data_IF_465238760574
#
_entry.id   IF_465238760574
#
_cell.length_a   1.000
_cell.length_b   1.000
_cell.length_c   1.000
_cell.angle_alpha   90.00
_cell.angle_beta   90.00
_cell.angle_gamma   90.00
#
_symmetry.space_group_name_H-M   'P 1'
#
loop_
_entity.id
_entity.type
_entity.pdbx_description
1 polymer ?
#
# COMPACT_ATOMS: atom_id res chain seq x y z
N UNK A 1 -3.55 -9.38 5.47
CA UNK A 1 -2.39 -8.97 6.46
C UNK A 1 -3.99 -8.02 6.46
N UNK A 2 -4.11 -7.60 7.83
CA UNK A 2 -4.66 -6.11 8.05
C UNK A 2 -4.71 -5.10 8.01
N UNK A 3 -5.50 -4.03 8.37
CA UNK A 3 -4.83 -2.45 8.13
C UNK A 3 -4.48 -1.99 9.24
N UNK A 4 -4.43 -2.38 10.22
CA UNK A 4 -3.40 -1.91 11.14
C UNK A 4 -1.88 -2.27 11.00
N UNK A 5 -1.74 -3.67 10.44
CA UNK A 5 -0.47 -3.77 9.47
C UNK A 5 -0.09 -3.06 9.01
N UNK A 6 -0.48 -2.74 7.48
CA UNK A 6 -0.38 -1.58 6.84
C UNK A 6 -0.18 -0.41 7.34
N UNK A 7 -1.19 0.22 8.08
CA UNK A 7 -0.74 1.18 8.56
C UNK A 7 0.72 1.04 9.76
N UNK A 8 1.16 0.16 10.39
CA UNK A 8 2.48 0.29 10.53
C UNK A 8 3.53 0.28 10.47
N UNK A 9 2.83 -0.20 9.09
CA UNK A 9 4.26 -0.44 8.20
C UNK A 9 4.85 1.18 7.41
N UNK A 10 3.55 2.11 7.02
CA UNK A 10 3.64 2.92 6.59
C UNK A 10 4.46 4.11 7.74
N UNK A 11 3.93 4.00 9.13
CA UNK A 11 4.44 4.63 9.70
C UNK A 11 5.76 4.50 10.07
N UNK A 12 5.85 3.18 10.56
CA UNK A 12 7.76 3.17 10.15
C UNK A 12 8.87 3.75 8.96
N UNK A 13 7.92 3.42 8.14
CA UNK A 13 8.36 3.45 6.38
C UNK A 13 8.73 5.25 6.81
N UNK A 14 7.27 5.83 7.41
CA UNK A 14 7.85 7.56 7.52
C UNK A 14 8.66 7.94 8.35
N UNK A 15 8.93 7.15 9.49
CA UNK A 15 9.86 7.62 10.80
C UNK A 15 11.37 7.38 10.00
N UNK A 16 11.52 5.84 8.84
CA UNK A 16 12.86 5.55 8.56
C UNK A 16 13.20 6.74 7.80
N UNK A 17 12.49 7.26 7.42
CA UNK A 17 13.02 8.45 6.03
C UNK A 17 14.21 9.38 6.93
N UNK A 18 14.19 9.61 8.08
CA UNK A 18 15.24 10.64 8.64
C UNK A 18 14.82 11.95 8.88
N UNK A 19 14.04 12.69 8.70
CA UNK A 19 13.28 13.75 8.46
C UNK A 19 12.50 13.75 10.13
N UNK A 20 12.32 15.40 10.83
CA UNK A 20 11.69 15.86 11.96
C UNK A 20 10.30 15.75 11.23
N UNK A 21 9.30 14.90 11.09
CA UNK A 21 7.80 15.29 11.23
C UNK A 21 7.00 15.46 12.80
N UNK A 22 6.37 15.97 12.42
CA UNK A 22 5.06 16.25 13.52
C UNK A 22 3.90 15.16 12.93
N UNK A 23 3.88 14.76 14.12
CA UNK A 23 2.38 13.90 14.05
C UNK A 23 1.27 14.53 13.42
N UNK A 24 1.12 15.28 12.49
CA UNK A 24 0.53 16.29 11.31
C UNK A 24 0.87 15.99 10.91
N UNK A 25 2.28 15.86 10.10
CA UNK A 25 2.82 15.66 8.89
C UNK A 25 2.58 14.34 8.59
N UNK A 26 2.54 13.52 9.68
CA UNK A 26 2.29 12.10 9.70
C UNK A 26 1.02 11.39 9.19
N UNK A 27 -0.19 12.60 9.90
CA UNK A 27 -1.50 12.47 9.84
C UNK A 27 -1.91 12.61 8.18
N UNK A 28 -1.70 13.86 7.23
CA UNK A 28 -1.63 13.73 6.16
C UNK A 28 -1.08 13.11 5.47
N UNK A 29 -0.29 12.88 5.52
CA UNK A 29 0.86 11.63 4.68
C UNK A 29 0.33 10.25 5.04
N UNK A 30 -0.37 9.72 6.18
CA UNK A 30 -1.17 8.28 6.20
C UNK A 30 -2.54 8.57 5.80
N UNK A 31 -3.02 9.85 5.81
CA UNK A 31 -4.30 9.83 5.27
C UNK A 31 -5.25 8.67 6.81
N UNK A 32 -5.27 9.94 7.89
CA UNK A 32 -5.49 9.31 9.04
C UNK A 32 -5.52 10.32 9.92
N UNK A 33 -6.53 10.48 10.60
CA UNK A 33 -6.94 11.36 12.26
C UNK A 33 -5.73 11.42 12.77
N UNK A 34 -5.37 13.16 13.51
CA UNK A 34 -3.99 13.10 14.00
C UNK A 34 -4.04 12.27 15.86
N UNK A 35 -5.58 12.30 15.84
CA UNK A 35 -5.85 11.18 17.43
C UNK A 35 -5.03 9.52 17.15
N UNK A 36 -5.52 9.35 15.62
CA UNK A 36 -5.08 8.05 15.48
C UNK A 36 -3.88 7.71 15.56
N UNK A 37 -2.98 8.61 14.63
CA UNK A 37 -1.43 9.07 14.42
C UNK A 37 -0.60 8.65 16.05
N UNK A 38 -1.18 9.61 17.20
CA UNK A 38 -0.74 9.47 18.56
C UNK A 38 -1.05 8.14 18.73
N UNK A 39 -2.09 7.29 18.66
CA UNK A 39 -2.05 6.27 18.98
C UNK A 39 -1.29 5.59 18.83
N UNK A 40 -1.21 5.10 17.53
CA UNK A 40 -0.06 4.53 16.81
C UNK A 40 1.39 4.84 17.21
N UNK A 41 1.70 6.16 17.61
CA UNK A 41 3.03 6.56 17.98
C UNK A 41 3.48 5.79 19.32
N UNK A 42 2.32 6.25 20.11
CA UNK A 42 2.29 5.80 21.60
C UNK A 42 2.53 4.27 22.04
N UNK A 43 1.72 3.86 20.88
CA UNK A 43 1.76 1.72 20.96
C UNK A 43 3.39 2.05 20.58
N UNK A 44 3.30 1.87 19.57
CA UNK A 44 5.01 1.58 18.29
C UNK A 44 5.92 1.88 19.31
N UNK A 45 6.12 3.29 19.99
CA UNK A 45 7.00 3.32 20.91
C UNK A 45 7.36 2.57 22.58
N UNK A 46 5.72 1.98 23.01
CA UNK A 46 5.84 0.68 23.84
C UNK A 46 6.28 -0.09 23.38
N UNK A 47 6.38 -0.57 22.44
CA UNK A 47 6.80 -2.06 21.69
C UNK A 47 8.25 -1.81 21.38
N UNK A 48 8.98 -0.35 21.35
CA UNK A 48 10.32 -0.71 21.11
C UNK A 48 10.64 0.00 19.56
N UNK A 49 9.57 0.12 18.64
CA UNK A 49 10.25 0.33 17.48
C UNK A 49 11.02 1.58 17.29
N UNK A 50 10.49 2.22 17.77
CA UNK A 50 11.49 3.32 17.43
C UNK A 50 11.24 4.66 19.02
N UNK A 51 12.44 5.04 18.99
CA UNK A 51 12.41 6.31 19.75
C UNK A 51 12.56 7.87 19.85
N UNK A 52 11.81 8.39 20.37
CA UNK A 52 11.49 9.91 20.89
C UNK A 52 12.42 10.51 21.45
N UNK A 53 12.66 11.38 20.55
CA UNK A 53 13.48 12.60 21.21
C UNK A 53 12.95 13.83 20.88
N UNK A 54 13.27 14.86 22.05
CA UNK A 54 12.98 15.97 21.73
C UNK A 54 14.40 17.05 21.36
N UNK A 55 13.98 17.85 20.13
CA UNK A 55 15.44 18.66 19.92
C UNK A 55 14.96 19.90 19.89
N UNK A 56 15.93 20.96 20.11
CA UNK A 56 15.83 22.23 20.46
C UNK A 56 14.85 22.60 19.27
N UNK A 57 13.94 23.93 20.03
CA UNK A 57 12.59 24.77 19.51
C UNK A 57 11.92 23.73 19.74
N UNK A 58 11.58 22.89 20.56
CA UNK A 58 10.32 21.77 20.94
C UNK A 58 10.02 21.24 19.46
N UNK A 59 10.76 20.46 18.71
CA UNK A 59 11.08 19.85 16.93
C UNK A 59 10.68 18.27 18.06
N UNK A 60 10.41 17.18 17.83
CA UNK A 60 10.27 16.11 17.90
C UNK A 60 11.05 15.38 16.93
N UNK A 61 11.83 14.07 17.27
CA UNK A 61 12.93 13.43 16.32
C UNK A 61 12.38 11.78 16.91
N UNK A 62 12.18 11.20 15.80
CA UNK A 62 11.75 9.81 15.97
C UNK A 62 12.84 8.80 15.30
N UNK A 63 13.22 7.96 16.04
CA UNK A 63 14.61 7.63 15.88
C UNK A 63 14.22 6.08 15.70
N UNK A 64 14.60 5.10 14.81
CA UNK A 64 13.61 3.76 14.62
C UNK A 64 15.38 2.77 15.24
N UNK A 65 14.34 2.00 16.27
CA UNK A 65 15.51 0.99 16.65
C UNK A 65 15.87 -0.43 15.23
N UNK A 66 16.76 -1.41 15.84
CA UNK A 66 17.05 -2.38 14.88
C UNK A 66 15.50 -3.12 15.42
N UNK A 67 14.70 -3.50 16.34
CA UNK A 67 13.64 -4.20 16.97
C UNK A 67 12.76 -3.37 16.06
N UNK A 68 12.62 -2.14 15.28
CA UNK A 68 11.60 -1.31 14.50
C UNK A 68 11.92 -2.02 13.31
N UNK A 69 13.32 -2.07 12.53
CA UNK A 69 13.93 -2.19 11.50
C UNK A 69 13.43 -3.57 11.13
N UNK A 70 13.77 -4.49 12.35
CA UNK A 70 13.13 -6.02 11.81
C UNK A 70 11.51 -5.94 11.80
N UNK A 71 11.27 -5.31 12.34
CA UNK A 71 9.68 -5.62 12.08
C UNK A 71 9.00 -4.79 10.95
N UNK A 72 9.78 -3.95 10.84
CA UNK A 72 9.58 -3.12 9.21
C UNK A 72 9.89 -3.86 8.17
N UNK A 73 10.86 -4.97 8.26
CA UNK A 73 11.43 -5.54 6.91
C UNK A 73 10.34 -7.07 7.16
N UNK A 74 9.51 -7.56 8.24
CA UNK A 74 8.68 -8.46 8.32
C UNK A 74 7.48 -7.77 8.03
N UNK A 75 7.06 -6.95 8.43
CA UNK A 75 5.61 -6.20 7.65
C UNK A 75 5.82 -5.76 6.05
N UNK A 76 7.09 -5.25 5.52
CA UNK A 76 7.34 -5.46 4.16
C UNK A 76 7.29 -6.66 3.65
N UNK A 77 7.70 -7.85 4.15
CA UNK A 77 7.76 -9.10 3.77
C UNK A 77 5.95 -9.47 3.42
N UNK A 78 5.75 -9.35 4.45
CA UNK A 78 4.04 -9.41 4.74
C UNK A 78 2.91 -8.72 3.85
N UNK A 79 3.42 -7.49 3.19
CA UNK A 79 2.60 -6.44 2.72
C UNK A 79 3.04 -7.21 1.15
N UNK A 80 4.29 -7.79 0.54
CA UNK A 80 4.33 -7.76 -0.70
C UNK A 80 3.96 -9.30 -1.26
N UNK A 81 3.73 -10.29 -0.12
CA UNK A 81 3.56 -11.72 -0.33
C UNK A 81 1.86 -11.32 -0.33
N UNK A 82 1.12 -10.42 0.18
CA UNK A 82 -0.36 -10.18 0.09
C UNK A 82 -0.94 -9.43 -1.24
N UNK A 83 0.28 -8.61 -1.76
CA UNK A 83 0.15 -8.08 -2.66
C UNK A 83 0.45 -8.71 -3.46
N UNK A 84 0.99 -9.94 -4.10
CA UNK A 84 1.30 -10.65 -5.17
C UNK A 84 -0.08 -11.77 -5.25
N UNK A 85 -0.45 -11.89 -3.93
CA UNK A 85 -2.07 -12.97 -3.65
C UNK A 85 -3.46 -12.03 -4.14
N UNK A 86 -3.50 -10.61 -3.90
CA UNK A 86 -4.30 -9.94 -4.42
C UNK A 86 -4.03 -10.05 -5.94
N UNK A 87 -2.75 -9.44 -6.71
CA UNK A 87 -2.78 -9.36 -8.18
C UNK A 87 -3.09 -10.95 -8.75
N UNK A 88 -2.34 -11.75 -8.25
CA UNK A 88 -3.09 -13.40 -8.65
C UNK A 88 -4.49 -13.52 -8.97
N UNK A 89 -5.46 -12.81 -7.67
CA UNK A 89 -6.70 -13.15 -7.63
C UNK A 89 -7.35 -12.31 -9.07
N UNK A 90 -6.73 -11.43 -8.82
CA UNK A 90 -7.43 -9.75 -9.71
C UNK A 90 -7.00 -10.58 -11.26
N UNK A 91 -6.22 -10.80 -11.28
CA UNK A 91 -5.27 -11.58 -13.21
C UNK A 91 -6.17 -12.91 -13.19
N UNK A 92 -6.20 -13.66 -11.94
CA UNK A 92 -7.58 -14.94 -12.74
C UNK A 92 -8.83 -14.59 -12.72
N UNK A 93 -9.16 -13.29 -12.12
CA UNK A 93 -10.90 -12.56 -12.38
C UNK A 93 -11.02 -12.13 -13.38
N UNK A 94 -10.12 -11.01 -13.96
CA UNK A 94 -10.24 -10.80 -15.07
C UNK A 94 -9.97 -11.75 -16.85
N UNK A 95 -8.99 -12.80 -16.25
CA UNK A 95 -9.10 -13.84 -17.07
C UNK A 95 -10.63 -14.42 -17.48
N UNK A 96 -11.22 -15.05 -16.31
CA UNK A 96 -12.60 -15.55 -16.71
C UNK A 96 -13.38 -14.56 -17.07
N UNK A 97 -13.31 -13.05 -16.70
CA UNK A 97 -14.40 -12.63 -17.14
C UNK A 97 -13.91 -12.48 -18.97
N UNK A 98 -13.04 -12.40 -19.70
CA UNK A 98 -12.51 -11.89 -20.71
C UNK A 98 -12.61 -13.03 -21.65
N UNK A 99 -12.72 -14.45 -21.05
CA UNK A 99 -12.95 -15.32 -21.82
C UNK A 99 -14.69 -15.63 -21.65
N UNK A 100 -15.64 -15.43 -20.77
CA UNK A 100 -16.78 -15.15 -20.88
C UNK A 100 -16.99 -14.13 -22.20
N UNK A 101 -16.21 -13.12 -22.13
CA UNK A 101 -17.13 -11.86 -23.50
C UNK A 101 -16.43 -13.07 -24.81
N UNK A 102 -15.06 -13.46 -24.83
CA UNK A 102 -15.11 -13.95 -25.79
C UNK A 102 -15.64 -15.24 -26.87
N UNK A 103 -16.15 -15.88 -25.64
CA UNK A 103 -17.49 -16.60 -25.56
C UNK A 103 -18.63 -16.25 -26.37
N UNK A 104 -19.19 -15.11 -26.29
CA UNK A 104 -20.36 -13.87 -26.27
C UNK A 104 -19.75 -13.80 -27.46
N UNK A 105 -18.78 -13.65 -28.48
CA UNK A 105 -18.08 -13.39 -29.21
C UNK A 105 -17.85 -12.16 -29.38
N UNK A 106 -17.41 -11.01 -28.14
CA UNK A 106 -17.39 -9.58 -27.95
C UNK A 106 -15.70 -9.48 -28.44
N UNK A 107 -15.29 -8.74 -29.58
CA UNK A 107 -13.51 -8.83 -30.11
C UNK A 107 -13.19 -7.28 -29.79
N UNK A 108 -14.06 -6.13 -29.02
CA UNK A 108 -13.49 -5.15 -28.88
C UNK A 108 -13.77 -4.38 -27.40
N UNK A 109 -12.73 -3.63 -27.09
CA UNK A 109 -13.28 -3.43 -24.95
C UNK A 109 -12.45 -2.32 -24.63
N UNK A 110 -13.32 -1.12 -24.08
CA UNK A 110 -12.70 0.15 -23.49
C UNK A 110 -12.62 -0.10 -22.23
N UNK A 111 -11.55 -0.01 -21.71
CA UNK A 111 -11.08 0.80 -20.39
C UNK A 111 -11.50 1.51 -19.87
N UNK A 112 -12.32 1.39 -18.52
CA UNK A 112 -12.89 2.89 -17.92
C UNK A 112 -11.75 3.53 -16.60
N UNK A 113 -11.24 4.63 -16.91
CA UNK A 113 -10.08 4.96 -15.39
C UNK A 113 -9.26 4.21 -15.67
N UNK A 114 -7.94 5.12 -15.60
CA UNK A 114 -6.48 4.85 -15.73
C UNK A 114 -6.19 3.77 -13.97
N UNK A 115 -5.71 2.66 -14.18
CA UNK A 115 -5.53 2.44 -12.83
C UNK A 115 -4.91 1.02 -12.64
N UNK A 116 -4.16 0.89 -11.36
CA UNK A 116 -3.04 -0.89 -11.51
C UNK A 116 -4.19 -1.61 -11.56
N UNK A 117 -5.07 -1.83 -11.62
CA UNK A 117 -6.01 -3.12 -12.20
C UNK A 117 -6.68 -2.72 -13.76
N UNK A 118 -6.33 -1.77 -14.29
CA UNK A 118 -6.84 -1.43 -15.77
C UNK A 118 -5.13 -2.00 -16.43
N UNK A 119 -4.02 -1.76 -15.45
CA UNK A 119 -2.81 -2.60 -16.26
C UNK A 119 -2.90 -4.16 -15.81
N UNK A 120 -3.12 -4.30 -14.74
CA UNK A 120 -3.51 -6.27 -14.96
C UNK A 120 -4.74 -6.52 -16.15
N UNK A 121 -5.82 -6.18 -16.17
CA UNK A 121 -6.84 -5.79 -17.15
C UNK A 121 -6.15 -6.05 -18.40
N UNK A 122 -5.19 -4.91 -18.76
CA UNK A 122 -4.54 -5.00 -20.49
C UNK A 122 -3.75 -6.17 -20.49
N UNK A 123 -2.85 -6.64 -19.15
CA UNK A 123 -2.28 -7.78 -19.51
C UNK A 123 -2.70 -8.81 -19.98
N UNK A 124 -3.77 -9.24 -18.52
CA UNK A 124 -4.68 -10.37 -18.88
C UNK A 124 -5.65 -10.63 -20.32
N UNK A 125 -5.79 -9.13 -20.84
CA UNK A 125 -6.49 -9.13 -22.44
C UNK A 125 -5.68 -9.86 -23.45
N UNK A 126 -4.43 -9.50 -23.62
CA UNK A 126 -3.38 -9.85 -24.39
C UNK A 126 -3.37 -11.51 -24.59
N UNK A 127 -3.96 -12.22 -23.41
CA UNK A 127 -4.01 -13.76 -23.79
C UNK A 127 -5.34 -13.97 -24.70
N UNK A 128 -6.43 -13.40 -25.12
CA UNK A 128 -7.19 -13.47 -25.75
C UNK A 128 -7.16 -12.50 -26.88
N UNK A 129 -8.58 -12.96 -28.22
CA UNK A 129 -8.71 -12.28 -29.23
C UNK A 129 -8.94 -11.23 -29.08
N UNK A 130 -9.33 -10.53 -27.96
CA UNK A 130 -10.25 -9.13 -27.63
C UNK A 130 -9.22 -8.28 -27.80
N UNK A 131 -9.70 -7.07 -28.92
CA UNK A 131 -8.98 -5.54 -28.44
C UNK A 131 -9.44 -4.85 -28.06
N UNK A 132 -8.30 -4.13 -26.72
CA UNK A 132 -8.28 -2.99 -26.73
C UNK A 132 -8.40 -1.45 -27.32
N UNK A 133 -9.37 -1.26 -27.60
CA UNK A 133 -9.38 -0.03 -28.37
C UNK A 133 -9.23 1.47 -28.14
N UNK A 134 -9.61 1.67 -26.91
CA UNK A 134 -9.09 2.86 -26.01
C UNK A 134 -9.56 3.25 -24.25
N UNK A 135 -9.17 3.83 -23.56
CA UNK A 135 -9.24 3.86 -22.32
C UNK A 135 -10.12 4.91 -22.35
N UNK A 136 -10.74 5.40 -21.15
CA UNK A 136 -11.83 6.97 -21.00
C UNK A 136 -11.26 6.62 -19.43
#
# INVERSE_FOLDING_TARGET
>A
MDTQDIRTLKLLEEIDKDYTQSQRDLSNKLDISLGLVNSFVKRLANKGYFKITTLPKNRVKYILTPKGAMEKTRLTYQYLQYSFELYRGARRNLQKHFNGLEALGVKRVVFYGVSEIAEIAYISLQETAIKMVAIV
#
